data_IF_905775149130
#
_entry.id   IF_905775149130
#
_cell.length_a   1.000
_cell.length_b   1.000
_cell.length_c   1.000
_cell.angle_alpha   90.00
_cell.angle_beta   90.00
_cell.angle_gamma   90.00
#
_symmetry.space_group_name_H-M   'P 1'
#
loop_
_entity.id
_entity.type
_entity.pdbx_description
1 polymer ?
#
# COMPACT_ATOMS: atom_id res chain seq x y z
N UNK A 1 38.48 78.27 -22.14
CA UNK A 1 37.18 77.03 -22.49
C UNK A 1 37.64 76.00 -22.97
N UNK A 2 37.01 75.11 -22.62
CA UNK A 2 36.74 73.68 -23.18
C UNK A 2 36.34 72.69 -22.36
N UNK A 3 35.41 71.78 -22.75
CA UNK A 3 34.21 71.30 -22.58
C UNK A 3 34.74 70.04 -21.37
N UNK A 4 33.94 70.00 -20.42
CA UNK A 4 33.33 69.04 -19.54
C UNK A 4 32.65 67.54 -20.46
N UNK A 5 33.34 66.73 -21.17
CA UNK A 5 32.53 65.54 -21.29
C UNK A 5 31.67 64.79 -19.86
N UNK A 6 30.57 64.84 -19.92
CA UNK A 6 29.66 64.24 -18.74
C UNK A 6 29.25 63.36 -19.48
N UNK A 7 29.70 62.07 -19.91
CA UNK A 7 29.19 60.97 -20.32
C UNK A 7 27.31 60.73 -19.53
N UNK A 8 26.17 61.10 -19.96
CA UNK A 8 24.88 60.50 -19.69
C UNK A 8 24.91 59.36 -19.85
N UNK A 9 24.93 58.42 -18.48
CA UNK A 9 24.58 57.28 -18.21
C UNK A 9 22.90 57.42 -18.31
N UNK A 10 21.99 56.74 -19.43
CA UNK A 10 20.79 56.56 -19.43
C UNK A 10 20.62 55.58 -18.49
N UNK A 11 20.28 56.08 -17.41
CA UNK A 11 18.70 54.79 -16.26
C UNK A 11 18.18 53.96 -16.68
N UNK A 12 18.64 52.97 -16.35
CA UNK A 12 17.08 52.08 -17.21
C UNK A 12 15.90 52.56 -16.44
N UNK A 13 15.13 52.28 -17.05
CA UNK A 13 13.90 52.91 -16.19
C UNK A 13 12.45 51.51 -16.76
N UNK A 14 11.70 51.30 -15.92
CA UNK A 14 10.42 50.38 -16.84
C UNK A 14 9.06 50.98 -16.65
N UNK A 15 8.34 50.27 -17.36
CA UNK A 15 7.24 50.62 -17.04
C UNK A 15 5.93 49.74 -16.31
N UNK A 16 4.95 49.74 -16.22
CA UNK A 16 4.00 48.76 -15.31
C UNK A 16 4.10 47.18 -15.96
N UNK A 17 3.98 47.24 -17.25
CA UNK A 17 3.72 46.43 -18.42
C UNK A 17 5.35 45.21 -18.20
N UNK A 18 6.21 45.87 -18.60
CA UNK A 18 7.59 45.41 -18.35
C UNK A 18 8.08 44.97 -16.74
N UNK A 19 7.59 45.68 -15.82
CA UNK A 19 7.61 44.88 -14.29
C UNK A 19 6.36 43.83 -14.33
N UNK A 20 5.62 44.05 -14.63
CA UNK A 20 4.44 42.61 -15.15
C UNK A 20 5.13 41.53 -15.29
N UNK A 21 5.58 41.93 -16.67
CA UNK A 21 6.17 40.74 -17.40
C UNK A 21 7.48 40.07 -16.82
N UNK A 22 8.45 40.82 -16.32
CA UNK A 22 9.86 40.31 -15.07
C UNK A 22 9.54 39.78 -14.44
N UNK A 23 8.30 40.46 -13.34
CA UNK A 23 7.96 39.39 -12.39
C UNK A 23 6.89 38.01 -12.41
N UNK A 24 6.58 37.74 -13.70
CA UNK A 24 5.71 36.88 -13.70
C UNK A 24 4.54 37.25 -13.40
N UNK A 25 3.89 38.43 -13.61
CA UNK A 25 2.61 38.81 -12.86
C UNK A 25 1.57 39.46 -13.63
N UNK A 26 0.31 39.75 -13.21
CA UNK A 26 -0.56 40.41 -14.09
C UNK A 26 0.01 41.52 -13.78
N UNK A 27 -0.76 42.92 -14.53
CA UNK A 27 -0.47 44.59 -14.93
C UNK A 27 -0.95 44.85 -13.55
N UNK A 28 -2.32 44.46 -12.73
CA UNK A 28 -3.33 44.78 -11.97
C UNK A 28 -2.46 44.46 -10.82
N UNK A 29 -1.78 43.34 -10.45
CA UNK A 29 -1.38 43.58 -9.46
C UNK A 29 -0.09 44.78 -9.18
N UNK A 30 1.08 44.84 -10.29
CA UNK A 30 2.03 46.18 -9.92
C UNK A 30 0.86 46.89 -9.71
N UNK A 31 0.40 47.22 -10.64
CA UNK A 31 -0.44 48.57 -10.59
C UNK A 31 -0.99 48.46 -9.20
N UNK A 32 -1.84 47.73 -8.04
CA UNK A 32 -2.03 47.78 -7.09
C UNK A 32 -1.25 47.85 -6.27
N UNK A 33 -0.02 47.79 -6.16
CA UNK A 33 1.09 47.48 -4.95
C UNK A 33 1.84 49.02 -5.50
N UNK A 34 1.99 49.77 -6.58
CA UNK A 34 2.44 50.74 -7.41
C UNK A 34 1.77 51.79 -6.17
N UNK A 35 -0.05 51.76 -6.12
CA UNK A 35 -0.95 52.29 -5.71
C UNK A 35 -0.48 52.33 -4.27
N UNK A 36 -0.51 51.41 -3.73
CA UNK A 36 -0.78 50.97 -2.48
C UNK A 36 0.92 51.79 -1.81
N UNK A 37 1.79 51.90 -2.41
CA UNK A 37 3.39 52.17 -1.93
C UNK A 37 3.52 53.47 -2.10
N UNK A 38 2.65 54.05 -2.89
CA UNK A 38 2.45 55.45 -3.42
C UNK A 38 4.15 55.68 -4.50
N UNK A 39 3.97 54.83 -4.90
CA UNK A 39 5.12 54.98 -6.20
C UNK A 39 5.22 56.03 -7.44
N UNK A 40 5.94 56.91 -6.89
CA UNK A 40 5.87 57.85 -8.16
C UNK A 40 7.33 57.29 -9.32
N UNK A 41 6.27 57.94 -10.91
CA UNK A 41 6.76 57.64 -11.84
C UNK A 41 8.20 58.71 -12.01
N UNK A 42 9.12 58.40 -12.25
CA UNK A 42 10.55 58.79 -12.90
C UNK A 42 9.95 59.77 -13.79
N UNK A 43 9.15 59.29 -14.81
CA UNK A 43 9.09 59.88 -15.98
C UNK A 43 7.85 59.62 -16.83
N UNK A 44 6.87 60.50 -17.31
CA UNK A 44 6.18 60.32 -18.57
C UNK A 44 6.83 60.23 -19.64
N UNK A 45 6.51 59.43 -20.53
CA UNK A 45 6.70 59.59 -21.77
C UNK A 45 5.22 59.43 -22.70
N UNK A 46 5.47 59.01 -24.28
CA UNK A 46 4.60 58.57 -24.97
C UNK A 46 2.96 57.87 -24.30
N UNK A 47 1.85 59.11 -24.60
CA UNK A 47 0.47 58.23 -23.84
C UNK A 47 0.10 58.19 -22.48
N UNK A 48 1.13 59.08 -21.88
CA UNK A 48 0.91 59.21 -20.34
C UNK A 48 1.33 57.93 -19.70
N UNK A 49 2.60 57.37 -20.36
CA UNK A 49 2.90 56.15 -20.17
C UNK A 49 4.13 56.42 -18.69
N UNK A 50 3.81 55.91 -17.55
CA UNK A 50 4.33 55.64 -16.53
C UNK A 50 5.98 55.01 -16.31
N UNK A 51 6.88 55.42 -16.14
CA UNK A 51 8.14 54.46 -15.89
C UNK A 51 9.07 54.82 -14.96
N UNK A 52 9.36 54.02 -13.85
CA UNK A 52 10.06 53.92 -12.68
C UNK A 52 11.29 53.19 -12.77
N UNK A 53 11.99 53.46 -11.97
CA UNK A 53 13.44 53.75 -11.60
C UNK A 53 13.52 52.10 -11.35
N UNK A 54 15.30 51.52 -10.69
CA UNK A 54 15.64 50.59 -10.49
C UNK A 54 15.43 50.17 -9.22
N UNK A 55 14.89 51.66 -8.09
CA UNK A 55 14.73 51.22 -6.65
C UNK A 55 13.37 51.21 -6.26
N UNK A 56 12.60 51.65 -7.72
CA UNK A 56 10.91 50.28 -7.80
C UNK A 56 11.33 49.08 -7.94
N UNK A 57 11.90 48.93 -8.96
CA UNK A 57 12.45 47.65 -9.63
C UNK A 57 12.75 46.55 -8.61
N UNK A 58 13.69 46.82 -8.17
CA UNK A 58 14.27 46.22 -6.99
C UNK A 58 13.17 45.95 -5.62
N UNK A 59 12.44 47.22 -5.05
CA UNK A 59 11.43 46.99 -4.03
C UNK A 59 10.53 46.02 -4.45
N UNK A 60 9.90 45.90 -5.41
CA UNK A 60 8.60 44.80 -6.14
C UNK A 60 9.41 43.68 -6.06
N UNK A 61 10.42 42.99 -6.67
CA UNK A 61 11.16 41.85 -6.25
C UNK A 61 11.42 41.52 -5.43
N UNK A 62 11.56 42.16 -3.86
CA UNK A 62 11.73 41.88 -3.09
C UNK A 62 10.48 41.66 -2.37
N UNK A 63 9.18 41.97 -2.64
CA UNK A 63 8.44 41.90 -2.10
C UNK A 63 7.75 39.77 -3.03
N UNK A 64 7.98 39.99 -4.08
CA UNK A 64 7.61 39.37 -5.16
C UNK A 64 8.08 37.85 -4.81
N UNK A 65 9.55 37.75 -4.20
CA UNK A 65 10.26 37.04 -3.62
C UNK A 65 9.85 36.18 -2.65
N UNK A 66 9.49 37.01 -1.83
CA UNK A 66 9.20 36.98 -0.42
C UNK A 66 7.66 36.21 -0.54
N UNK A 67 7.04 36.51 -1.52
CA UNK A 67 6.00 35.91 -1.88
C UNK A 67 5.83 34.28 -2.06
N UNK A 68 6.63 34.20 -3.30
CA UNK A 68 6.84 32.87 -3.79
C UNK A 68 7.16 31.81 -2.90
N UNK A 69 8.45 32.29 -1.99
CA UNK A 69 8.81 31.32 -0.86
C UNK A 69 7.82 31.04 0.02
N UNK A 70 6.80 31.43 0.42
CA UNK A 70 5.91 31.44 0.86
C UNK A 70 4.49 30.60 0.69
N UNK A 71 4.27 30.58 -0.66
CA UNK A 71 3.36 29.56 -1.79
C UNK A 71 4.10 28.33 -1.43
N UNK A 72 5.37 27.99 -1.89
CA UNK A 72 6.23 26.85 -2.10
C UNK A 72 6.55 26.37 -0.64
N UNK A 73 6.24 26.74 0.41
CA UNK A 73 6.09 26.30 1.76
C UNK A 73 4.92 25.64 2.08
N UNK A 74 3.82 26.04 1.55
CA UNK A 74 2.33 25.78 1.90
C UNK A 74 1.73 24.37 0.80
N UNK A 75 2.20 25.24 -0.47
CA UNK A 75 1.83 23.49 -1.18
C UNK A 75 2.87 22.62 -0.56
N UNK A 76 3.56 22.29 -0.54
CA UNK A 76 5.08 21.23 0.12
C UNK A 76 4.16 20.34 1.27
N UNK A 77 3.98 21.30 2.39
CA UNK A 77 3.73 20.80 3.60
C UNK A 77 2.15 20.49 3.35
N UNK A 78 1.07 20.98 2.76
CA UNK A 78 -0.34 20.20 2.36
C UNK A 78 -0.01 19.49 1.65
N UNK A 79 0.90 18.70 0.53
CA UNK A 79 1.39 17.59 -0.39
C UNK A 79 1.59 16.79 0.43
N UNK A 80 2.81 17.03 1.33
CA UNK A 80 3.12 15.91 2.52
C UNK A 80 2.06 15.35 3.66
N UNK A 81 1.22 16.45 3.84
CA UNK A 81 0.19 15.85 5.07
C UNK A 81 -1.02 15.19 4.19
N UNK A 82 -0.95 15.09 2.92
CA UNK A 82 -2.08 14.11 1.92
C UNK A 82 -1.48 12.94 1.76
N UNK A 83 0.14 12.80 0.85
CA UNK A 83 0.44 11.70 1.08
C UNK A 83 1.18 10.65 2.32
N UNK A 84 0.83 11.16 3.57
CA UNK A 84 0.86 10.80 5.10
C UNK A 84 -0.09 10.21 5.32
N UNK A 85 -1.24 10.78 5.03
CA UNK A 85 -2.69 10.30 5.30
C UNK A 85 -2.94 9.19 4.18
N UNK A 86 -2.39 9.29 3.36
CA UNK A 86 -2.55 7.84 1.90
C UNK A 86 -2.02 6.68 2.75
N UNK A 87 -0.75 7.41 3.03
CA UNK A 87 0.27 5.89 3.55
C UNK A 87 -0.15 5.23 4.87
N UNK A 88 -0.97 6.48 5.64
CA UNK A 88 -0.95 5.84 7.14
C UNK A 88 -2.27 4.52 6.48
N UNK A 89 -3.31 5.21 5.74
CA UNK A 89 -4.62 3.93 5.52
C UNK A 89 -4.39 2.95 4.67
N UNK A 90 -3.08 3.02 3.54
CA UNK A 90 -2.47 1.57 3.49
C UNK A 90 -2.04 0.65 4.20
N UNK A 91 -1.02 1.58 5.57
CA UNK A 91 -0.66 0.51 5.83
C UNK A 91 -1.50 -0.29 7.21
N UNK A 92 -2.83 0.66 7.29
CA UNK A 92 -4.12 -0.18 7.94
C UNK A 92 -4.93 -1.13 7.23
N UNK A 93 -4.97 -1.08 5.90
CA UNK A 93 -5.59 -2.00 5.08
C UNK A 93 -4.70 -3.03 5.19
N UNK A 94 -3.53 -3.29 5.02
CA UNK A 94 -2.85 -4.11 4.92
C UNK A 94 -2.36 -5.02 6.32
N UNK A 95 -2.39 -4.18 7.70
CA UNK A 95 -2.31 -4.90 8.85
C UNK A 95 -3.67 -5.87 8.70
N UNK A 96 -5.18 -4.93 8.43
CA UNK A 96 -6.11 -5.51 8.38
C UNK A 96 -5.99 -6.69 7.93
N UNK A 97 -5.65 -6.96 6.35
CA UNK A 97 -5.41 -8.33 5.46
C UNK A 97 -4.27 -9.39 5.84
N UNK A 98 -3.15 -9.11 6.81
CA UNK A 98 -2.34 -9.28 7.48
C UNK A 98 -3.12 -10.54 8.96
N UNK A 99 -3.76 -10.16 9.39
CA UNK A 99 -4.60 -10.25 10.84
C UNK A 99 -5.78 -11.55 9.86
N UNK A 100 -6.91 -11.50 8.77
CA UNK A 100 -7.50 -11.90 8.50
C UNK A 100 -6.16 -13.29 7.62
N UNK A 101 -5.80 -12.89 7.06
CA UNK A 101 -4.45 -13.98 6.23
C UNK A 101 -4.02 -14.80 7.70
N UNK A 102 -3.84 -14.56 8.96
CA UNK A 102 -3.33 -15.03 10.14
C UNK A 102 -4.60 -16.12 10.69
N UNK A 103 -5.89 -15.34 10.84
CA UNK A 103 -6.78 -16.21 11.44
C UNK A 103 -6.94 -17.08 10.41
N UNK A 104 -7.00 -17.11 9.02
CA UNK A 104 -7.46 -17.77 8.05
C UNK A 104 -6.17 -19.47 7.98
N UNK A 105 -4.98 -18.99 8.48
CA UNK A 105 -3.99 -19.87 8.38
C UNK A 105 -3.99 -20.82 10.40
N UNK A 106 -4.60 -20.08 10.73
CA UNK A 106 -5.25 -20.96 12.18
C UNK A 106 -6.14 -21.98 11.95
N UNK A 107 -7.34 -21.65 10.81
CA UNK A 107 -8.13 -22.31 10.75
C UNK A 107 -8.06 -23.34 9.77
N UNK A 108 -7.18 -23.28 8.67
CA UNK A 108 -6.67 -24.34 7.52
C UNK A 108 -6.23 -25.21 8.49
N UNK A 109 -5.23 -25.13 9.67
CA UNK A 109 -4.49 -25.80 10.34
C UNK A 109 -5.21 -26.82 11.53
N UNK A 110 -6.38 -26.05 12.03
CA UNK A 110 -7.07 -26.90 12.71
C UNK A 110 -7.99 -27.86 11.93
N UNK A 111 -8.54 -28.01 10.66
CA UNK A 111 -8.91 -28.26 10.08
C UNK A 111 -7.84 -29.82 8.90
N UNK A 112 -6.49 -29.17 9.06
CA UNK A 112 -5.82 -30.42 8.74
C UNK A 112 -5.56 -31.63 10.02
N UNK A 113 -5.73 -30.74 11.05
CA UNK A 113 -5.52 -31.83 12.17
C UNK A 113 -6.79 -32.41 12.20
N UNK A 114 -7.90 -31.93 12.34
CA UNK A 114 -8.87 -32.61 11.94
C UNK A 114 -9.36 -34.15 11.11
N UNK A 115 -8.54 -33.56 9.87
CA UNK A 115 -8.54 -34.34 8.37
C UNK A 115 -7.47 -35.45 9.14
N UNK A 116 -6.35 -34.90 9.45
CA UNK A 116 -5.68 -36.46 9.95
C UNK A 116 -5.62 -37.16 11.06
N UNK A 117 -6.72 -36.94 11.81
CA UNK A 117 -6.97 -37.50 13.18
C UNK A 117 -8.53 -38.69 12.75
N UNK A 118 -9.11 -38.26 11.24
CA UNK A 118 -9.92 -38.90 10.55
C UNK A 118 -8.99 -40.31 9.61
N UNK A 119 -8.06 -39.48 8.89
CA UNK A 119 -7.16 -41.05 8.60
C UNK A 119 -6.73 -41.77 9.37
N UNK A 120 -6.37 -41.47 10.42
CA UNK A 120 -5.49 -42.46 11.42
C UNK A 120 -6.61 -43.51 12.11
N UNK A 121 -8.21 -43.02 12.44
CA UNK A 121 -8.83 -43.69 12.87
C UNK A 121 -9.19 -44.57 11.51
N UNK A 122 -9.17 -43.84 9.71
CA UNK A 122 -9.78 -44.75 8.90
C UNK A 122 -8.77 -45.86 8.65
N UNK A 123 -7.50 -45.90 8.75
CA UNK A 123 -6.69 -46.46 9.08
C UNK A 123 -6.56 -47.75 9.88
N UNK A 124 -7.08 -47.41 11.62
CA UNK A 124 -7.40 -48.84 12.48
C UNK A 124 -7.99 -49.26 11.79
N UNK A 125 -9.89 -48.62 11.60
CA UNK A 125 -10.63 -48.97 11.03
C UNK A 125 -10.36 -50.10 9.63
N UNK A 126 -9.50 -49.78 8.60
CA UNK A 126 -9.20 -50.89 7.94
C UNK A 126 -8.30 -51.86 8.12
N UNK A 127 -7.12 -51.67 8.79
CA UNK A 127 -6.62 -52.67 9.62
C UNK A 127 -6.95 -53.70 10.47
N UNK A 128 -8.00 -53.67 11.11
CA UNK A 128 -9.21 -53.91 12.04
C UNK A 128 -10.29 -55.08 10.89
N UNK A 129 -10.43 -54.67 10.09
CA UNK A 129 -11.05 -54.99 9.05
C UNK A 129 -10.79 -56.13 8.03
N UNK A 130 -8.96 -55.94 7.73
CA UNK A 130 -8.73 -56.92 7.21
C UNK A 130 -8.07 -57.90 8.25
N UNK A 131 -7.73 -57.84 9.64
CA UNK A 131 -7.64 -58.69 10.41
C UNK A 131 -8.59 -59.78 10.92
N UNK A 132 -9.77 -59.24 10.27
CA UNK A 132 -11.07 -59.52 10.22
C UNK A 132 -11.48 -61.02 9.14
N UNK A 133 -11.11 -60.16 8.05
CA UNK A 133 -11.05 -61.04 7.02
C UNK A 133 -10.29 -62.19 7.03
N UNK A 134 -8.84 -62.13 7.64
CA UNK A 134 -8.08 -63.06 7.62
C UNK A 134 -8.32 -64.23 8.39
N UNK A 135 -8.99 -63.95 9.54
CA UNK A 135 -9.90 -64.80 11.04
C UNK A 135 -10.67 -65.53 10.25
N UNK A 136 -11.58 -65.03 9.34
CA UNK A 136 -13.16 -65.60 8.98
C UNK A 136 -12.33 -66.58 8.16
N UNK A 137 -11.57 -65.98 6.58
CA UNK A 137 -11.20 -67.20 6.10
C UNK A 137 -10.75 -68.12 6.71
N UNK A 138 -9.49 -68.53 7.61
CA UNK A 138 -8.65 -69.08 7.96
C UNK A 138 -9.45 -69.99 9.16
N UNK A 139 -10.42 -69.84 9.41
CA UNK A 139 -10.94 -70.39 10.06
C UNK A 139 -12.76 -71.29 9.14
N UNK A 140 -12.91 -70.38 7.86
CA UNK A 140 -13.20 -71.22 6.85
C UNK A 140 -12.52 -72.31 6.36
N UNK A 141 -11.21 -72.35 6.51
CA UNK A 141 -10.19 -73.27 5.83
C UNK A 141 -10.48 -74.88 6.77
N UNK A 142 -9.71 -74.21 8.18
CA UNK A 142 -9.88 -75.14 8.92
C UNK A 142 -11.43 -75.95 8.93
N UNK A 143 -12.37 -75.75 8.94
CA UNK A 143 -13.85 -75.97 8.87
C UNK A 143 -13.57 -77.18 7.79
N UNK A 144 -13.18 -76.42 6.85
CA UNK A 144 -13.26 -77.59 4.88
C UNK A 144 -12.08 -78.49 5.43
N UNK A 145 -10.93 -78.44 6.42
CA UNK A 145 -10.40 -79.35 6.82
C UNK A 145 -10.69 -80.37 7.49
N UNK A 146 -11.32 -80.25 8.20
CA UNK A 146 -12.35 -81.09 9.05
C UNK A 146 -13.10 -81.67 8.23
N UNK A 147 -12.52 -83.15 6.88
CA UNK A 147 -13.64 -84.41 6.93
C UNK A 147 -13.33 -85.22 7.55
N UNK A 148 -14.60 -86.01 7.64
CA UNK A 148 -14.98 -86.95 9.30
C UNK A 148 -13.57 -88.21 9.30
N UNK A 149 -12.71 -88.41 10.33
CA UNK A 149 -12.56 -89.40 10.71
C UNK A 149 -13.34 -90.94 11.09
N UNK A 150 -13.32 -91.50 10.07
CA UNK A 150 -14.32 -92.25 10.06
C UNK A 150 -14.21 -93.20 11.71
N UNK A 151 -15.89 -93.98 11.76
CA UNK A 151 -15.98 -94.23 13.12
C UNK A 151 -15.03 -95.78 13.19
N UNK A 152 -14.00 -95.71 14.33
CA UNK A 152 -13.52 -96.80 14.16
C UNK A 152 -14.58 -97.81 14.75
N UNK A 153 -14.83 -99.07 14.21
CA UNK A 153 -15.38 -99.91 14.47
C UNK A 153 -15.14 -100.54 15.79
N UNK A 154 -16.08 -100.17 17.03
CA UNK A 154 -16.17 -100.87 18.57
C UNK A 154 -16.64 -102.60 17.88
N UNK A 155 -15.81 -103.26 18.22
CA UNK A 155 -15.88 -104.97 18.24
C UNK A 155 -17.11 -105.09 19.49
N UNK A 156 -18.22 -105.14 19.59
CA UNK A 156 -19.27 -105.86 20.30
C UNK A 156 -18.41 -107.26 20.86
N UNK A 157 -18.04 -106.76 22.17
CA UNK A 157 -17.20 -108.70 22.83
C UNK A 157 -19.09 -108.42 23.78
N UNK A 158 -19.07 -109.99 23.24
CA UNK A 158 -20.68 -110.49 24.36
C UNK A 158 -20.02 -110.13 25.69
N UNK A 159 -21.72 -110.99 26.41
CA UNK A 159 -21.63 -111.56 27.70
C UNK A 159 -21.44 -110.56 29.20
N UNK A 160 -21.68 -110.69 29.96
CA UNK A 160 -23.03 -111.38 30.60
C UNK A 160 -24.23 -110.93 31.29
N UNK A 161 -25.28 -111.04 31.48
CA UNK A 161 -26.46 -111.44 32.93
C UNK A 161 -26.01 -111.86 34.19
N UNK A 162 -26.04 -110.77 35.27
CA UNK A 162 -26.67 -111.59 36.42
C UNK A 162 -27.27 -110.42 37.04
#
# INVERSE_FOLDING_TARGET
>A
MNDKNQVKTKTKTYTTSELASVFDVSVGSISALIKKWNLKPVKTGNNNSKYYDMAVFERLGRHYDKSKQKRDKTTNTQDLRTQLAVSNAENELLRNELEIAKSTIKILQNELKIKNSQIDKLQDLTNQAQQLDLATHTQHQELLEQKPTQPTKQKRGLFNWF
#
